data_IF_265304185183
#
_entry.id   IF_265304185183
#
_cell.length_a   1.000
_cell.length_b   1.000
_cell.length_c   1.000
_cell.angle_alpha   90.00
_cell.angle_beta   90.00
_cell.angle_gamma   90.00
#
_symmetry.space_group_name_H-M   'P 1'
#
loop_
_entity.id
_entity.type
_entity.pdbx_description
1 polymer ?
#
# COMPACT_ATOMS: atom_id res chain seq x y z
N UNK A 1 22.42 9.41 7.94
CA UNK A 1 20.92 9.69 7.04
C UNK A 1 20.89 11.13 7.20
N UNK A 2 21.19 12.02 6.07
CA UNK A 2 21.10 13.46 6.56
C UNK A 2 19.31 13.79 6.47
N UNK A 3 19.06 14.82 7.47
CA UNK A 3 17.77 15.12 7.90
C UNK A 3 16.89 15.20 6.41
N UNK A 4 17.58 16.09 5.30
CA UNK A 4 16.90 16.37 3.86
C UNK A 4 16.51 14.62 3.17
N UNK A 5 16.94 13.67 3.56
CA UNK A 5 16.57 12.64 2.98
C UNK A 5 15.67 11.85 3.93
N UNK A 6 15.53 12.21 4.95
CA UNK A 6 14.39 11.67 5.66
C UNK A 6 13.31 12.68 5.46
N UNK A 7 13.12 14.23 4.80
CA UNK A 7 12.33 14.63 4.37
C UNK A 7 11.42 14.67 3.16
N UNK A 8 12.96 14.28 2.14
CA UNK A 8 12.49 14.14 0.82
C UNK A 8 11.49 12.30 1.09
N UNK A 9 11.91 11.29 1.62
CA UNK A 9 11.12 10.08 1.88
C UNK A 9 9.89 10.43 2.11
N UNK A 10 9.52 11.51 3.04
CA UNK A 10 8.24 11.82 3.49
C UNK A 10 7.36 12.29 2.61
N UNK A 11 7.97 13.24 1.97
CA UNK A 11 7.41 14.14 0.96
C UNK A 11 7.24 13.25 -0.23
N UNK A 12 7.43 12.59 -0.53
CA UNK A 12 7.35 11.81 -1.83
C UNK A 12 6.42 10.39 -1.47
N UNK A 13 6.28 9.86 -0.17
CA UNK A 13 5.44 8.94 0.53
C UNK A 13 3.91 9.70 0.20
N UNK A 14 3.93 11.03 1.05
CA UNK A 14 3.01 11.95 0.80
C UNK A 14 2.54 12.44 -0.70
N UNK A 15 2.94 12.55 -1.58
CA UNK A 15 2.80 12.35 -2.77
C UNK A 15 2.17 11.03 -3.36
N UNK A 16 3.07 10.36 -3.35
CA UNK A 16 2.39 8.59 -3.91
C UNK A 16 1.08 8.53 -3.07
N UNK A 17 1.01 8.85 -1.99
CA UNK A 17 -0.70 8.87 -1.72
C UNK A 17 -1.75 9.38 -1.97
N UNK A 18 -1.43 10.62 -2.52
CA UNK A 18 -2.32 11.48 -3.02
C UNK A 18 -2.34 10.64 -4.17
N UNK A 19 -1.10 10.59 -5.07
CA UNK A 19 -1.55 10.04 -6.40
C UNK A 19 -2.40 8.75 -6.35
N UNK A 20 -2.06 7.78 -5.39
CA UNK A 20 -2.73 6.48 -5.31
C UNK A 20 -4.57 6.74 -4.87
N UNK A 21 -5.01 8.12 -4.51
CA UNK A 21 -6.09 8.25 -4.01
C UNK A 21 -6.75 9.07 -5.43
N UNK A 22 -5.93 9.19 -6.44
CA UNK A 22 -6.58 10.47 -7.59
C UNK A 22 -6.43 9.16 -8.38
N UNK A 23 -5.96 8.37 -8.48
CA UNK A 23 -5.82 7.90 -10.09
C UNK A 23 -6.33 6.27 -10.04
N UNK A 24 -7.31 5.90 -10.62
CA UNK A 24 -8.24 4.68 -10.50
C UNK A 24 -8.75 4.29 -11.70
N UNK A 25 -9.36 3.22 -11.98
CA UNK A 25 -9.93 2.44 -13.11
C UNK A 25 -10.91 3.94 -13.43
N UNK A 26 -11.76 3.85 -12.73
CA UNK A 26 -13.01 5.09 -12.86
C UNK A 26 -12.21 6.50 -12.73
N UNK A 27 -12.16 7.36 -13.99
CA UNK A 27 -11.69 8.85 -13.77
C UNK A 27 -13.15 9.19 -13.31
N UNK A 28 -12.69 10.18 -12.12
CA UNK A 28 -13.12 10.98 -10.95
C UNK A 28 -11.82 12.41 -11.42
N UNK A 29 -13.29 13.58 -11.26
CA UNK A 29 -12.69 14.35 -10.49
C UNK A 29 -11.85 14.75 -9.32
N UNK A 30 -10.49 15.42 -8.99
CA UNK A 30 -10.08 15.68 -8.09
C UNK A 30 -10.48 16.46 -7.03
N UNK A 31 -11.92 17.32 -7.17
CA UNK A 31 -12.61 18.00 -6.37
C UNK A 31 -13.38 16.89 -5.95
N UNK A 32 -13.86 16.13 -6.94
CA UNK A 32 -14.87 15.22 -5.81
C UNK A 32 -14.42 14.39 -4.89
N UNK A 33 -12.85 13.96 -5.47
CA UNK A 33 -12.20 12.71 -4.86
C UNK A 33 -12.08 13.59 -3.23
N UNK A 34 -11.50 14.69 -3.44
CA UNK A 34 -11.38 15.60 -2.21
C UNK A 34 -12.59 15.95 -1.54
N UNK A 35 -13.89 16.30 -2.15
CA UNK A 35 -15.28 16.28 -1.08
C UNK A 35 -15.62 15.14 -0.56
N UNK A 36 -15.79 13.53 -1.43
CA UNK A 36 -15.74 12.29 -0.82
C UNK A 36 -14.79 12.05 -0.07
N UNK A 37 -14.00 12.52 0.84
CA UNK A 37 -12.86 12.43 1.66
C UNK A 37 -13.33 13.18 2.24
N UNK A 38 -13.86 14.34 2.55
CA UNK A 38 -13.95 15.76 3.31
C UNK A 38 -15.18 15.01 3.86
N UNK A 39 -16.10 14.62 3.31
CA UNK A 39 -17.82 14.45 3.52
C UNK A 39 -17.72 13.00 4.38
N UNK A 40 -16.74 11.79 4.29
CA UNK A 40 -16.02 10.92 5.27
C UNK A 40 -16.85 9.77 5.06
N UNK A 41 -16.38 8.27 5.64
CA UNK A 41 -16.90 6.98 5.36
C UNK A 41 -18.75 6.93 5.07
N UNK A 42 -19.31 7.67 5.30
CA UNK A 42 -20.42 7.65 5.44
C UNK A 42 -20.83 8.18 3.86
N UNK A 43 -20.41 8.35 3.48
CA UNK A 43 -20.48 8.59 1.74
C UNK A 43 -20.04 7.39 0.80
N UNK A 44 -19.82 6.26 1.84
CA UNK A 44 -19.63 5.05 0.94
C UNK A 44 -21.04 4.46 1.07
N UNK A 45 -21.66 5.01 1.22
CA UNK A 45 -23.02 4.33 1.04
C UNK A 45 -23.79 4.45 -0.54
N UNK A 46 -23.40 3.20 -1.49
CA UNK A 46 -24.29 2.92 -2.11
C UNK A 46 -22.86 2.35 -3.68
N UNK A 47 -23.66 3.24 -4.98
CA UNK A 47 -22.54 2.89 -5.93
C UNK A 47 -21.72 4.13 -6.83
N UNK A 48 -22.05 5.19 -6.02
CA UNK A 48 -21.15 6.65 -6.54
C UNK A 48 -19.88 6.64 -5.94
N UNK A 49 -19.43 8.31 -6.05
CA UNK A 49 -17.41 8.58 -6.10
C UNK A 49 -17.54 8.37 -4.46
N UNK A 50 -18.35 7.89 -3.71
CA UNK A 50 -17.87 7.78 -2.53
C UNK A 50 -17.30 6.08 -2.17
N UNK A 51 -18.23 5.40 -2.53
CA UNK A 51 -17.91 3.78 -2.27
C UNK A 51 -16.53 3.64 -2.99
N UNK A 52 -16.43 4.32 -4.50
CA UNK A 52 -15.12 4.04 -5.07
C UNK A 52 -13.67 4.32 -4.23
N UNK A 53 -13.97 5.52 -3.26
CA UNK A 53 -12.69 6.07 -2.59
C UNK A 53 -12.58 5.28 -1.40
N UNK A 54 -13.82 5.48 -0.56
CA UNK A 54 -13.48 4.62 0.63
C UNK A 54 -13.55 3.04 0.70
N UNK A 55 -14.07 2.30 -0.32
CA UNK A 55 -14.45 0.92 -0.26
C UNK A 55 -13.50 0.71 -1.17
N UNK A 56 -12.71 0.69 -1.70
CA UNK A 56 -11.56 0.72 -3.14
C UNK A 56 -10.61 1.10 -2.73
N UNK A 57 -10.43 3.11 -3.39
CA UNK A 57 -8.81 3.16 -3.14
C UNK A 57 -8.07 3.35 -1.90
N UNK A 58 -9.19 3.91 -0.86
CA UNK A 58 -8.49 3.94 0.65
C UNK A 58 -8.34 2.88 1.20
N UNK A 59 -8.69 1.85 1.53
CA UNK A 59 -8.54 0.50 1.49
C UNK A 59 -7.19 -0.21 1.00
N UNK A 60 -6.57 0.29 0.14
CA UNK A 60 -6.29 0.00 -0.97
C UNK A 60 -4.18 0.37 -0.78
N UNK A 61 -4.66 1.85 -0.73
CA UNK A 61 -3.60 2.51 -0.47
C UNK A 61 -3.07 2.26 1.05
N UNK A 62 -3.77 2.28 2.21
CA UNK A 62 -3.63 1.65 3.46
C UNK A 62 -3.13 0.31 3.33
N UNK A 63 -3.50 -0.51 2.73
CA UNK A 63 -2.83 -1.93 2.58
C UNK A 63 -1.32 -1.70 1.74
N UNK A 64 -1.21 -0.64 0.89
CA UNK A 64 -0.12 -1.01 -0.25
C UNK A 64 0.98 -0.40 0.95
N UNK A 65 0.78 1.24 1.71
CA UNK A 65 1.65 1.28 3.05
C UNK A 65 1.93 0.31 3.69
N UNK A 66 1.23 -0.36 4.54
CA UNK A 66 1.47 -1.55 5.11
C UNK A 66 2.44 -2.62 4.93
N UNK A 67 2.39 -3.13 3.90
CA UNK A 67 2.92 -4.34 2.54
C UNK A 67 4.05 -4.17 2.75
N UNK A 68 4.29 -2.75 2.25
CA UNK A 68 5.33 -1.51 1.53
C UNK A 68 6.50 -1.78 2.73
N UNK A 69 5.85 -1.41 4.18
CA UNK A 69 6.41 -1.15 5.33
C UNK A 69 7.04 -2.52 5.68
N UNK A 70 6.18 -3.60 5.90
CA UNK A 70 6.41 -4.98 6.29
C UNK A 70 7.45 -5.18 5.27
N UNK A 71 7.88 -5.51 4.20
CA UNK A 71 8.40 -5.94 3.12
C UNK A 71 10.37 -4.80 3.22
N UNK A 72 9.88 -3.74 3.76
CA UNK A 72 11.00 -3.03 4.13
C UNK A 72 11.75 -3.16 5.07
N UNK A 73 10.85 -3.58 6.46
CA UNK A 73 11.41 -3.83 7.52
C UNK A 73 11.85 -5.19 7.51
N UNK A 74 11.41 -6.45 6.80
CA UNK A 74 12.01 -7.45 6.49
C UNK A 74 13.26 -7.39 5.30
N UNK A 75 13.14 -6.95 4.67
CA UNK A 75 14.75 -6.63 3.98
C UNK A 75 15.63 -5.92 5.10
N UNK A 76 15.60 -4.94 5.58
CA UNK A 76 16.44 -4.83 6.28
C UNK A 76 16.69 -5.56 7.83
N UNK A 77 15.95 -6.37 8.68
CA UNK A 77 16.33 -7.32 9.34
C UNK A 77 16.82 -8.47 8.66
N UNK A 78 16.73 -8.70 7.42
CA UNK A 78 17.71 -9.99 6.64
C UNK A 78 18.73 -9.48 6.42
N UNK A 79 18.80 -8.32 5.52
CA UNK A 79 20.75 -7.98 5.03
C UNK A 79 21.03 -7.37 6.79
N UNK A 80 20.49 -7.35 8.07
CA UNK A 80 21.30 -6.61 8.95
C UNK A 80 21.92 -8.60 9.83
N UNK A 81 20.47 -9.21 9.66
CA UNK A 81 20.88 -10.95 10.32
C UNK A 81 22.30 -11.49 9.53
N UNK A 82 21.93 -11.50 8.46
CA UNK A 82 22.88 -12.30 7.31
C UNK A 82 24.23 -11.37 7.10
N UNK A 83 24.23 -10.19 7.66
CA UNK A 83 25.37 -8.96 6.93
C UNK A 83 25.66 -9.51 5.79
N UNK A 84 24.68 -9.45 4.87
CA UNK A 84 24.72 -9.30 3.20
C UNK A 84 23.85 -8.25 3.07
N UNK A 85 24.36 -6.98 2.08
CA UNK A 85 23.21 -6.42 1.45
C UNK A 85 22.22 -7.04 0.33
N UNK A 86 22.70 -7.95 -0.02
CA UNK A 86 22.39 -8.79 -1.24
C UNK A 86 20.82 -9.69 -0.30
N UNK A 87 21.15 -9.90 0.72
CA UNK A 87 19.87 -10.82 1.43
C UNK A 87 18.60 -10.33 1.15
N UNK A 88 17.67 -11.45 0.17
CA UNK A 88 16.23 -10.65 0.26
C UNK A 88 15.85 -12.03 1.52
N UNK A 89 14.64 -11.66 2.64
CA UNK A 89 13.43 -12.35 3.79
C UNK A 89 13.37 -13.67 3.43
N UNK A 90 12.53 -13.33 1.27
CA UNK A 90 12.27 -15.00 0.52
C UNK A 90 13.38 -16.11 0.95
N UNK A 91 14.18 -15.83 1.85
CA UNK A 91 15.37 -17.01 1.40
C UNK A 91 14.72 -18.11 2.34
N UNK A 92 14.32 -17.94 3.10
CA UNK A 92 13.40 -18.79 4.62
C UNK A 92 12.22 -20.01 3.95
N UNK A 93 11.86 -19.88 2.50
CA UNK A 93 10.92 -20.33 2.07
C UNK A 93 9.20 -19.81 2.57
N UNK A 94 9.08 -18.65 2.76
CA UNK A 94 7.92 -18.00 3.44
C UNK A 94 7.03 -17.68 2.38
N UNK A 95 7.26 -17.13 1.19
CA UNK A 95 6.96 -16.62 0.21
C UNK A 95 6.33 -17.93 -0.73
N UNK A 96 6.49 -18.91 -0.63
CA UNK A 96 6.82 -20.54 -1.17
C UNK A 96 5.29 -21.12 -0.42
N UNK A 97 5.42 -20.97 0.80
CA UNK A 97 4.81 -21.84 1.45
C UNK A 97 3.61 -21.12 1.88
N UNK A 98 3.28 -19.15 1.61
CA UNK A 98 2.27 -18.37 1.36
C UNK A 98 1.36 -18.54 -0.15
N UNK A 99 2.07 -19.04 -0.97
CA UNK A 99 1.83 -19.44 -2.69
C UNK A 99 0.83 -20.42 -2.58
N UNK A 100 1.47 -21.47 -2.15
CA UNK A 100 1.04 -23.00 -1.89
C UNK A 100 -0.38 -22.63 -1.13
N UNK A 101 -0.37 -22.40 -0.17
CA UNK A 101 -1.34 -21.87 0.84
C UNK A 101 -3.02 -20.99 -0.30
N UNK A 102 -1.93 -20.07 -0.92
CA UNK A 102 -3.48 -19.59 -1.44
C UNK A 102 -3.59 -20.36 -3.45
N UNK A 103 -3.30 -21.23 -3.63
CA UNK A 103 -3.30 -22.40 -4.68
C UNK A 103 -3.93 -22.98 -3.55
N UNK A 104 -3.79 -23.78 -3.15
CA UNK A 104 -4.50 -25.15 -2.33
C UNK A 104 -6.15 -23.95 -2.39
N UNK A 105 -6.50 -23.29 -1.67
CA UNK A 105 -7.08 -22.09 -0.88
C UNK A 105 -8.43 -21.63 -2.00
N UNK A 106 -7.78 -21.33 -3.49
CA UNK A 106 -8.67 -21.26 -4.27
C UNK A 106 -9.01 -21.98 -5.86
N UNK A 107 -8.43 -23.30 -5.08
CA UNK A 107 -8.34 -24.57 -6.07
C UNK A 107 -9.49 -25.23 -5.25
N UNK A 108 -9.34 -25.60 -4.35
CA UNK A 108 -10.37 -25.78 -3.56
C UNK A 108 -11.83 -25.54 -3.20
#
# INVERSE_FOLDING_TARGET
MTRAARLGAVALAAVLIALSLLLGSRAIAPAEVVQALLAGPESATGTGTGHVVWNLRVPRTLLALAAGAALGMAGALAQAWTRNPLADPGFIGLTAGAAFAVALATTL
#
